data_IF_114453415987
#
_entry.id   IF_114453415987
#
_cell.length_a   1.000
_cell.length_b   1.000
_cell.length_c   1.000
_cell.angle_alpha   90.00
_cell.angle_beta   90.00
_cell.angle_gamma   90.00
#
_symmetry.space_group_name_H-M   'P 1'
#
loop_
_entity.id
_entity.type
_entity.pdbx_description
1 polymer ?
#
# COMPACT_ATOMS: atom_id res chain seq x y z
N UNK A 1 12.83 -3.73 4.96
CA UNK A 1 11.78 -3.78 5.83
C UNK A 1 10.83 -3.05 5.02
N UNK A 2 9.56 -3.45 4.96
CA UNK A 2 8.43 -3.03 4.16
C UNK A 2 7.47 -2.02 5.10
N UNK A 3 7.51 -1.04 4.46
CA UNK A 3 6.40 0.11 5.04
C UNK A 3 5.27 0.20 5.00
N UNK A 4 4.77 0.70 5.81
CA UNK A 4 3.00 0.12 6.05
C UNK A 4 2.27 1.89 5.58
N UNK A 5 1.63 1.15 4.29
CA UNK A 5 0.87 2.15 3.99
C UNK A 5 -0.40 2.16 4.22
N UNK A 6 -0.93 3.07 5.26
CA UNK A 6 -2.39 3.28 5.49
C UNK A 6 -3.11 3.47 4.79
N UNK A 7 -4.03 3.32 4.20
CA UNK A 7 -5.36 3.83 3.14
C UNK A 7 -6.49 3.93 4.23
N UNK A 8 -6.89 5.95 4.28
CA UNK A 8 -7.25 6.52 5.35
C UNK A 8 -8.44 7.53 4.46
N UNK A 9 -9.51 7.42 4.88
CA UNK A 9 -10.74 8.11 4.04
C UNK A 9 -11.72 9.38 4.90
N UNK A 10 -10.71 9.99 6.42
CA UNK A 10 -10.75 11.10 7.14
C UNK A 10 -9.87 11.57 7.97
N UNK A 11 -9.89 13.02 7.57
CA UNK A 11 -8.65 13.27 8.98
C UNK A 11 -8.82 12.57 10.29
N UNK A 12 -10.08 12.35 11.30
CA UNK A 12 -9.22 11.44 12.30
C UNK A 12 -8.84 9.96 12.08
N UNK A 13 -8.98 9.27 11.30
CA UNK A 13 -8.25 8.07 10.66
C UNK A 13 -6.78 8.03 10.52
N UNK A 14 -6.48 9.26 9.47
CA UNK A 14 -5.30 10.14 9.07
C UNK A 14 -4.24 10.19 10.45
N UNK A 15 -4.98 11.17 11.45
CA UNK A 15 -4.55 11.04 12.71
C UNK A 15 -4.08 9.87 13.73
N UNK A 16 -5.17 9.11 13.07
CA UNK A 16 -5.11 7.53 14.43
C UNK A 16 -4.04 7.23 13.90
N UNK A 17 -3.68 6.66 12.48
CA UNK A 17 -3.04 5.69 11.71
C UNK A 17 -1.40 6.18 12.08
N UNK A 18 -1.21 7.49 11.57
CA UNK A 18 -0.37 8.11 11.67
C UNK A 18 0.21 8.55 13.09
N UNK A 19 -0.58 8.38 14.57
CA UNK A 19 0.16 7.96 15.79
C UNK A 19 0.32 6.54 15.90
N UNK A 20 -0.70 5.84 15.21
CA UNK A 20 -0.57 4.15 15.11
C UNK A 20 0.73 3.68 14.98
N UNK A 21 1.46 4.36 13.99
CA UNK A 21 2.97 3.87 13.26
C UNK A 21 2.96 3.44 11.96
N UNK A 22 1.77 3.67 11.27
CA UNK A 22 1.70 4.02 9.47
C UNK A 22 2.90 5.04 9.29
N UNK A 23 3.90 4.02 8.10
CA UNK A 23 4.98 5.12 7.46
C UNK A 23 4.74 5.72 6.25
N UNK A 24 3.19 5.23 5.78
CA UNK A 24 2.93 6.60 4.48
C UNK A 24 1.18 6.27 5.53
N UNK A 25 1.01 7.62 4.87
CA UNK A 25 -0.32 7.70 4.72
C UNK A 25 -1.19 7.81 3.45
N UNK A 26 -2.23 7.06 3.46
CA UNK A 26 -2.89 7.17 1.86
C UNK A 26 -4.63 7.37 1.95
N UNK A 27 -4.47 8.72 1.58
CA UNK A 27 -6.23 9.53 1.36
C UNK A 27 -6.79 8.70 0.34
N UNK A 28 -7.89 8.15 0.26
CA UNK A 28 -8.48 7.66 -0.54
C UNK A 28 -10.02 7.47 0.32
N UNK A 29 -10.83 7.39 -0.74
CA UNK A 29 -12.73 7.04 -0.77
C UNK A 29 -12.98 5.87 -0.94
N UNK A 30 -13.18 4.61 0.24
CA UNK A 30 -13.35 3.57 -0.29
C UNK A 30 -14.82 3.42 -1.13
N UNK A 31 -15.74 3.86 -0.51
CA UNK A 31 -17.34 4.34 -1.08
C UNK A 31 -17.48 4.68 -2.42
N UNK A 32 -16.27 5.45 -3.47
CA UNK A 32 -16.11 5.95 -4.48
C UNK A 32 -15.28 4.89 -5.36
N UNK A 33 -15.10 3.86 -5.11
CA UNK A 33 -14.39 2.74 -5.97
C UNK A 33 -12.83 2.44 -5.06
N UNK A 34 -11.76 1.24 -6.01
CA UNK A 34 -10.81 1.02 -5.64
C UNK A 34 -10.05 2.00 -5.45
N UNK A 35 -9.88 2.75 -5.97
CA UNK A 35 -8.91 3.73 -6.12
C UNK A 35 -9.54 5.45 -5.90
N UNK A 36 -11.11 5.22 -5.38
CA UNK A 36 -11.66 6.49 -5.17
C UNK A 36 -10.90 7.34 -4.59
N UNK A 37 -11.12 9.30 -4.51
CA UNK A 37 -10.74 9.98 -4.18
C UNK A 37 -11.02 10.47 -3.54
N UNK A 38 -11.07 11.30 -2.39
CA UNK A 38 -11.09 12.31 -1.41
C UNK A 38 -11.44 13.76 -2.46
N UNK A 39 -12.01 14.91 -1.48
CA UNK A 39 -12.74 15.56 -2.06
C UNK A 39 -11.12 16.71 -2.33
N UNK A 40 -10.77 17.52 -3.00
CA UNK A 40 -9.33 18.33 -3.09
C UNK A 40 -9.59 19.11 -1.72
N UNK A 41 -10.33 19.57 -1.30
CA UNK A 41 -10.47 20.44 0.23
C UNK A 41 -10.64 19.60 1.22
N UNK A 42 -10.72 18.28 1.07
CA UNK A 42 -10.80 17.70 2.48
C UNK A 42 -9.27 17.01 2.45
N UNK A 43 -8.43 16.65 1.15
CA UNK A 43 -7.02 15.99 1.02
C UNK A 43 -6.24 17.28 1.30
N UNK A 44 -6.25 18.72 1.04
CA UNK A 44 -5.59 19.63 1.29
C UNK A 44 -5.58 20.21 2.94
N UNK A 45 -6.68 20.11 3.53
CA UNK A 45 -7.14 20.06 5.21
C UNK A 45 -6.41 19.18 5.83
N UNK A 46 -6.24 17.84 5.07
CA UNK A 46 -5.66 16.76 6.16
C UNK A 46 -4.38 16.91 5.90
N UNK A 47 -3.40 17.29 4.62
CA UNK A 47 -2.13 17.23 4.59
C UNK A 47 -2.00 18.63 4.83
N UNK A 48 -2.49 19.48 5.41
CA UNK A 48 -1.78 20.56 6.07
C UNK A 48 -1.76 20.37 7.50
N UNK A 49 -2.83 19.77 8.27
CA UNK A 49 -2.88 19.59 9.29
C UNK A 49 -2.13 18.32 9.57
N UNK A 50 -1.90 16.85 9.61
CA UNK A 50 -0.91 16.16 9.24
C UNK A 50 0.60 16.91 9.19
N UNK A 51 1.08 17.76 8.46
CA UNK A 51 2.57 18.39 8.08
C UNK A 51 3.00 18.73 9.53
N UNK A 52 1.74 19.95 9.82
CA UNK A 52 2.02 20.13 11.11
C UNK A 52 2.38 19.75 12.29
N UNK A 53 1.80 18.22 12.69
CA UNK A 53 2.67 17.33 13.52
C UNK A 53 3.42 16.40 13.23
N UNK A 54 3.27 16.41 11.82
CA UNK A 54 4.51 14.70 11.12
C UNK A 54 5.38 15.26 9.78
N UNK A 55 5.99 16.54 10.08
CA UNK A 55 6.09 17.04 9.20
C UNK A 55 7.19 16.28 7.60
N UNK A 56 7.55 14.60 8.18
CA UNK A 56 8.13 14.16 7.70
C UNK A 56 7.46 12.80 7.12
N UNK A 57 6.52 12.44 7.38
CA UNK A 57 5.37 11.76 7.19
C UNK A 57 5.20 11.72 5.33
N UNK A 58 5.43 10.61 4.74
CA UNK A 58 4.85 10.51 2.93
C UNK A 58 3.37 10.91 3.02
N UNK A 59 3.00 11.59 2.18
CA UNK A 59 1.00 11.43 2.19
C UNK A 59 0.97 11.14 1.06
N UNK A 60 0.23 10.03 0.35
CA UNK A 60 -0.22 9.76 -0.91
C UNK A 60 -1.91 9.85 -1.04
N UNK A 61 -2.26 10.39 -2.38
CA UNK A 61 -3.80 10.30 -2.22
C UNK A 61 -3.71 9.74 -3.92
N UNK A 62 -5.26 9.37 -3.98
CA UNK A 62 -5.61 8.75 -5.42
C UNK A 62 -6.80 10.07 -6.30
N UNK A 63 -6.84 9.94 -7.27
CA UNK A 63 -7.33 10.76 -8.34
C UNK A 63 -8.59 10.42 -8.05
N UNK A 64 -9.08 9.56 -7.75
CA UNK A 64 -10.33 8.55 -8.46
C UNK A 64 -10.29 7.74 -9.28
N UNK A 65 -11.17 6.64 -9.22
CA UNK A 65 -11.45 5.66 -10.47
C UNK A 65 -11.68 6.08 -12.03
N UNK A 66 -10.99 6.34 -13.01
CA UNK A 66 -11.14 6.64 -14.08
C UNK A 66 -10.42 6.00 -15.17
N UNK A 67 -11.32 5.49 -16.37
CA UNK A 67 -10.95 4.56 -17.19
C UNK A 67 -9.53 5.58 -17.75
N UNK A 68 -8.91 4.41 -18.14
CA UNK A 68 -7.37 4.60 -19.06
C UNK A 68 -7.27 5.69 -19.71
N UNK A 69 -8.56 5.64 -20.79
CA UNK A 69 -8.65 6.73 -21.98
C UNK A 69 -8.96 8.33 -22.08
N UNK A 70 -9.38 8.32 -20.60
CA UNK A 70 -9.79 9.81 -19.68
C UNK A 70 -8.38 10.18 -19.63
N UNK A 71 -7.43 10.72 -20.85
CA UNK A 71 -6.36 10.95 -20.21
C UNK A 71 -6.21 12.17 -19.95
N UNK A 72 -7.22 13.90 -20.43
CA UNK A 72 -6.96 15.06 -20.06
C UNK A 72 -7.47 14.89 -18.77
N UNK A 73 -8.69 13.97 -18.27
CA UNK A 73 -9.73 14.23 -16.96
C UNK A 73 -8.58 13.49 -16.10
N UNK A 74 -7.64 12.49 -16.30
CA UNK A 74 -6.12 12.15 -15.60
C UNK A 74 -5.57 12.96 -15.38
N UNK A 75 -5.22 13.86 -16.49
CA UNK A 75 -3.68 14.61 -16.20
C UNK A 75 -4.66 16.17 -14.93
N UNK A 76 -5.98 16.22 -15.28
CA UNK A 76 -6.41 17.53 -14.31
C UNK A 76 -6.56 17.23 -13.14
N UNK A 77 -7.00 16.07 -12.88
CA UNK A 77 -7.19 15.74 -11.52
C UNK A 77 -5.57 15.40 -10.99
N UNK A 78 -4.75 14.86 -11.59
CA UNK A 78 -3.36 14.52 -11.24
C UNK A 78 -2.64 15.96 -10.43
N UNK A 79 -2.91 17.33 -11.22
CA UNK A 79 -2.86 18.31 -10.72
C UNK A 79 -3.46 19.00 -9.70
N UNK A 80 -4.75 18.74 -9.86
CA UNK A 80 -5.37 19.31 -8.36
C UNK A 80 -5.12 18.63 -7.39
N UNK A 81 -4.53 17.41 -7.16
CA UNK A 81 -4.48 16.21 -6.12
C UNK A 81 -2.50 16.38 -5.67
N UNK A 82 -1.90 17.12 -6.94
CA UNK A 82 -0.31 17.61 -6.96
C UNK A 82 -0.72 18.71 -5.69
N UNK A 83 -1.54 19.33 -5.95
CA UNK A 83 -1.38 20.80 -5.61
C UNK A 83 -1.58 21.14 -4.18
N UNK A 84 -2.21 20.21 -3.63
CA UNK A 84 -2.87 19.39 -2.56
C UNK A 84 -1.80 19.40 -1.59
N UNK A 85 -0.08 19.15 -1.71
CA UNK A 85 0.79 19.35 -1.28
C UNK A 85 1.14 17.49 -1.00
N UNK A 86 0.41 16.87 -1.57
CA UNK A 86 0.84 15.54 -1.52
C UNK A 86 2.54 15.39 -1.68
N UNK A 87 2.81 14.07 -1.06
CA UNK A 87 4.18 13.87 -1.78
C UNK A 87 4.10 13.04 -3.09
N UNK A 88 3.18 11.91 -3.18
CA UNK A 88 2.64 11.43 -3.94
C UNK A 88 1.44 11.15 -4.93
N UNK A 89 1.06 11.10 -6.31
CA UNK A 89 -0.16 10.82 -6.62
C UNK A 89 -0.51 9.81 -7.29
N UNK A 90 -1.65 8.70 -6.69
CA UNK A 90 -1.72 7.41 -7.18
C UNK A 90 -2.90 7.51 -8.38
N UNK A 91 -2.46 6.87 -9.11
CA UNK A 91 -3.70 6.67 -10.69
C UNK A 91 -3.93 5.22 -10.88
N UNK A 92 -5.06 4.64 -11.08
CA UNK A 92 -5.35 3.55 -11.31
C UNK A 92 -5.02 3.07 -13.15
N UNK A 93 -4.15 2.19 -13.15
CA UNK A 93 -4.29 1.75 -14.50
C UNK A 93 -5.05 0.06 -14.98
N UNK A 94 -5.73 0.04 -15.38
CA UNK A 94 -5.83 -1.09 -15.89
C UNK A 94 -5.60 -1.80 -17.32
N UNK A 95 -5.31 -2.93 -17.25
CA UNK A 95 -4.34 -3.09 -18.38
C UNK A 95 -5.73 -3.41 -19.82
N UNK A 96 -5.01 -2.93 -20.53
CA UNK A 96 -5.86 -2.65 -22.43
C UNK A 96 -5.08 -1.73 -23.23
N UNK A 97 -5.77 -1.91 -24.50
CA UNK A 97 -4.89 -1.24 -25.28
C UNK A 97 -4.83 0.65 -24.99
N UNK A 98 -5.37 1.10 -24.03
CA UNK A 98 -5.02 2.66 -23.75
C UNK A 98 -4.15 2.58 -22.44
N UNK A 99 -4.03 1.46 -21.89
CA UNK A 99 -2.92 1.39 -20.43
C UNK A 99 -1.37 2.06 -20.82
N UNK A 100 -0.80 2.26 -22.23
CA UNK A 100 0.59 1.88 -22.72
C UNK A 100 0.93 3.72 -22.65
N UNK A 101 -0.29 4.25 -23.37
CA UNK A 101 -0.57 5.85 -23.14
C UNK A 101 -0.69 6.81 -22.26
N UNK A 102 -1.95 6.18 -21.24
CA UNK A 102 -1.68 6.20 -20.15
C UNK A 102 -0.57 7.06 -19.23
N UNK A 103 0.46 5.70 -18.96
CA UNK A 103 1.74 5.23 -18.41
C UNK A 103 2.67 6.60 -18.96
N UNK A 104 2.46 6.63 -20.02
CA UNK A 104 3.40 7.85 -21.11
C UNK A 104 2.88 9.29 -20.85
N UNK A 105 1.71 9.36 -20.74
CA UNK A 105 0.89 10.50 -20.02
C UNK A 105 1.81 11.05 -18.59
N UNK A 106 1.09 10.18 -18.31
CA UNK A 106 1.40 10.50 -16.41
C UNK A 106 2.79 10.22 -16.31
N UNK A 107 3.61 9.94 -16.86
CA UNK A 107 5.05 10.09 -16.50
C UNK A 107 5.64 11.27 -16.98
N UNK A 108 5.09 12.54 -18.03
CA UNK A 108 5.04 13.54 -18.29
C UNK A 108 4.40 14.43 -17.22
N UNK A 109 3.45 14.23 -16.81
CA UNK A 109 2.96 15.51 -15.72
C UNK A 109 4.01 15.51 -14.69
N UNK A 110 3.95 17.03 -13.74
CA UNK A 110 4.76 17.69 -12.85
C UNK A 110 4.41 17.12 -11.93
N UNK A 111 4.43 16.04 -11.33
CA UNK A 111 4.17 15.46 -10.61
C UNK A 111 4.57 14.41 -9.89
N UNK A 112 4.97 13.91 -8.56
CA UNK A 112 5.25 12.49 -8.46
C UNK A 112 3.89 11.03 -8.69
N UNK A 113 3.93 10.91 -9.53
CA UNK A 113 2.97 10.00 -10.01
C UNK A 113 3.31 8.65 -9.73
N UNK A 114 2.76 7.33 -8.90
CA UNK A 114 3.08 6.04 -8.65
C UNK A 114 1.46 5.80 -9.51
N UNK A 115 1.57 5.32 -10.73
CA UNK A 115 0.83 4.29 -11.16
C UNK A 115 0.24 3.18 -10.09
N UNK A 116 -0.78 2.67 -10.05
CA UNK A 116 -1.25 1.80 -9.78
C UNK A 116 -1.71 0.45 -10.53
N UNK A 117 -1.30 -0.56 -11.03
CA UNK A 117 -1.93 -1.70 -11.94
C UNK A 117 -2.42 -2.43 -10.97
N UNK A 118 -3.50 -2.46 -11.62
CA UNK A 118 -5.10 -3.28 -11.21
C UNK A 118 -5.23 -4.55 -11.81
N UNK A 119 -5.03 -5.57 -10.88
CA UNK A 119 -4.22 -6.77 -11.59
C UNK A 119 -5.40 -8.07 -12.07
N UNK A 120 -6.77 -7.70 -11.55
CA UNK A 120 -7.60 -8.53 -11.67
C UNK A 120 -7.75 -9.07 -12.81
N UNK A 121 -7.95 -8.61 -13.93
CA UNK A 121 -8.06 -8.56 -15.01
C UNK A 121 -7.15 -9.50 -15.96
N UNK A 122 -6.01 -9.79 -15.31
CA UNK A 122 -4.64 -10.49 -15.88
C UNK A 122 -3.67 -9.10 -15.94
N UNK A 123 -2.32 -9.70 -16.17
CA UNK A 123 -1.74 -8.50 -16.20
C UNK A 123 -0.31 -9.11 -17.09
N UNK A 124 -0.37 -8.17 -17.73
CA UNK A 124 1.40 -8.82 -18.71
C UNK A 124 2.34 -8.11 -18.37
N UNK A 125 3.11 -8.79 -18.62
CA UNK A 125 5.07 -8.46 -17.94
C UNK A 125 5.51 -7.41 -18.85
N UNK A 126 5.02 -7.10 -20.03
CA UNK A 126 5.34 -6.16 -20.70
C UNK A 126 5.05 -5.18 -20.67
N UNK A 127 3.49 -4.87 -20.10
CA UNK A 127 2.91 -3.42 -19.75
C UNK A 127 3.84 -2.96 -18.51
N UNK A 128 3.97 -3.83 -18.07
CA UNK A 128 4.54 -4.15 -16.17
C UNK A 128 6.26 -3.39 -16.58
N UNK A 129 7.06 -3.82 -18.27
CA UNK A 129 8.33 -3.19 -17.49
C UNK A 129 8.62 -1.81 -18.69
N UNK A 130 7.21 -1.61 -19.37
CA UNK A 130 7.23 -0.44 -19.91
C UNK A 130 6.95 0.71 -19.01
N UNK A 131 6.01 0.04 -17.55
CA UNK A 131 6.09 1.01 -16.47
C UNK A 131 7.32 1.79 -15.82
N UNK A 132 8.03 0.45 -15.66
CA UNK A 132 8.95 0.59 -14.95
C UNK A 132 10.25 1.18 -15.75
N UNK A 133 10.22 1.57 -16.86
CA UNK A 133 10.99 1.96 -17.73
C UNK A 133 10.72 3.69 -17.64
N UNK A 134 9.83 4.14 -17.47
CA UNK A 134 8.96 5.31 -17.25
C UNK A 134 9.93 6.74 -16.78
N UNK A 135 10.69 6.13 -15.36
CA UNK A 135 10.91 6.93 -14.31
C UNK A 135 10.20 7.23 -13.37
N UNK A 136 9.09 6.63 -13.62
CA UNK A 136 8.08 6.95 -11.68
C UNK A 136 9.00 6.79 -10.68
N UNK A 137 8.32 7.48 -9.71
CA UNK A 137 8.87 7.42 -8.36
C UNK A 137 8.98 5.95 -7.62
N UNK A 138 7.54 5.05 -7.95
CA UNK A 138 7.20 4.19 -7.96
C UNK A 138 5.92 3.53 -8.50
N UNK A 139 5.98 2.45 -8.68
CA UNK A 139 4.58 1.47 -9.00
C UNK A 139 4.18 0.38 -7.91
N UNK A 140 2.75 0.12 -7.79
CA UNK A 140 2.27 -0.21 -6.92
C UNK A 140 1.14 -1.38 -8.14
N UNK A 141 1.38 -2.55 -7.08
CA UNK A 141 0.32 -3.74 -7.79
C UNK A 141 -1.00 -3.87 -6.63
N UNK A 142 -2.28 -3.70 -7.06
CA UNK A 142 -3.58 -3.48 -6.13
C UNK A 142 -4.84 -4.52 -6.74
N UNK A 143 -5.74 -4.58 -6.77
CA UNK A 143 -6.69 -4.93 -7.12
C UNK A 143 -7.90 -3.96 -7.75
N UNK A 144 -8.86 -3.98 -8.69
CA UNK A 144 -9.92 -3.59 -8.73
C UNK A 144 -11.28 -3.75 -8.18
N UNK A 145 -11.66 -4.94 -8.23
CA UNK A 145 -12.74 -5.74 -7.41
C UNK A 145 -12.19 -6.19 -6.06
N UNK A 146 -13.18 -5.63 -5.14
CA UNK A 146 -13.52 -5.57 -3.85
C UNK A 146 -14.57 -6.80 -3.43
N UNK A 147 -14.39 -7.85 -3.62
CA UNK A 147 -15.22 -9.50 -3.56
C UNK A 147 -14.39 -9.94 -2.34
N UNK A 148 -13.04 -9.53 -1.97
CA UNK A 148 -12.17 -10.60 -1.30
C UNK A 148 -11.32 -11.22 -1.69
N UNK A 149 -11.45 -11.53 -3.03
CA UNK A 149 -9.84 -11.87 -3.56
C UNK A 149 -8.73 -11.03 -3.12
N UNK A 150 -7.62 -11.72 -3.00
CA UNK A 150 -6.47 -10.77 -2.74
C UNK A 150 -5.34 -10.53 -4.28
N UNK A 151 -4.46 -10.09 -4.02
CA UNK A 151 -3.21 -9.85 -5.14
C UNK A 151 -2.69 -11.43 -5.32
N UNK A 152 -2.23 -11.91 -4.89
CA UNK A 152 -1.91 -13.50 -4.44
C UNK A 152 -2.85 -13.96 -5.27
N UNK A 153 -4.30 -13.91 -5.45
CA UNK A 153 -5.55 -14.62 -6.35
C UNK A 153 -5.01 -14.31 -7.62
N UNK A 154 -4.56 -13.35 -8.23
CA UNK A 154 -4.97 -12.77 -9.29
C UNK A 154 -3.46 -12.63 -10.24
N UNK A 155 -2.17 -12.66 -9.06
CA UNK A 155 -1.10 -13.28 -9.67
C UNK A 155 -0.02 -13.59 -8.79
N UNK A 156 0.68 -14.99 -9.39
CA UNK A 156 1.42 -16.01 -8.74
C UNK A 156 2.90 -14.87 -8.07
N UNK A 157 3.27 -15.66 -7.36
CA UNK A 157 4.28 -14.98 -6.34
C UNK A 157 5.97 -14.75 -7.62
N UNK A 158 5.87 -15.74 -8.26
CA UNK A 158 7.21 -15.64 -9.09
C UNK A 158 7.06 -14.39 -9.78
N UNK A 159 6.02 -14.45 -10.74
CA UNK A 159 5.35 -12.85 -11.32
C UNK A 159 6.14 -11.99 -10.74
N UNK A 160 4.88 -11.61 -9.62
CA UNK A 160 5.17 -10.26 -8.59
C UNK A 160 6.28 -10.28 -8.17
N UNK A 161 7.56 -11.21 -7.58
CA UNK A 161 8.51 -11.07 -7.48
C UNK A 161 10.01 -10.61 -8.83
N UNK A 162 9.47 -11.26 -10.37
CA UNK A 162 10.22 -10.80 -11.04
C UNK A 162 9.71 -9.27 -11.40
N UNK A 163 8.46 -8.68 -11.48
CA UNK A 163 8.10 -7.19 -11.39
C UNK A 163 8.86 -6.15 -10.48
N UNK A 164 8.63 -6.94 -9.33
CA UNK A 164 9.10 -5.94 -8.07
C UNK A 164 10.50 -5.73 -8.11
N UNK A 165 11.29 -6.45 -8.81
CA UNK A 165 12.65 -6.64 -9.59
C UNK A 165 13.38 -5.88 -10.31
N UNK A 166 12.00 -5.95 -11.17
CA UNK A 166 12.66 -4.81 -12.34
C UNK A 166 12.17 -3.55 -12.02
N UNK A 167 11.07 -2.87 -11.13
CA UNK A 167 10.83 -1.92 -10.82
C UNK A 167 12.34 -1.35 -10.05
N UNK A 168 12.75 -1.96 -8.97
CA UNK A 168 13.75 -1.88 -8.03
C UNK A 168 14.94 -1.29 -9.01
N UNK A 169 14.86 -2.31 -9.71
CA UNK A 169 16.35 -2.09 -11.43
C UNK A 169 16.23 -0.88 -11.75
N UNK A 170 15.11 0.21 -11.55
CA UNK A 170 14.89 1.00 -12.31
C UNK A 170 15.21 2.56 -11.06
N UNK A 171 15.40 1.88 -10.21
CA UNK A 171 15.37 3.02 -9.11
C UNK A 171 14.34 3.35 -8.71
N UNK A 172 13.10 2.47 -8.91
CA UNK A 172 11.80 2.78 -8.24
C UNK A 172 11.12 2.18 -6.98
N UNK A 173 10.60 2.78 -6.19
CA UNK A 173 9.99 1.52 -5.02
C UNK A 173 8.68 1.09 -5.63
N UNK A 174 8.17 -0.01 -5.09
CA UNK A 174 7.62 -1.13 -5.59
C UNK A 174 6.49 -1.84 -4.61
N UNK A 175 5.56 -1.44 -4.72
CA UNK A 175 3.96 -1.32 -3.46
C UNK A 175 3.27 -2.66 -3.81
N UNK A 176 2.83 -3.15 -2.89
CA UNK A 176 1.55 -4.17 -2.92
C UNK A 176 0.55 -3.98 -2.28
N UNK A 177 -0.69 -4.12 -2.58
CA UNK A 177 -2.42 -3.95 -1.86
C UNK A 177 -2.59 -5.22 -2.52
N UNK A 178 -4.19 -5.00 -2.53
CA UNK A 178 -5.29 -5.84 -3.07
C UNK A 178 -5.63 -6.74 -1.76
N UNK A 179 -6.57 -6.46 -1.59
CA UNK A 179 -7.31 -7.16 0.07
C UNK A 179 -6.40 -7.84 1.34
N UNK A 180 -5.01 -7.52 1.03
CA UNK A 180 -3.62 -7.89 1.96
C UNK A 180 -4.37 -8.17 2.66
N UNK A 181 -4.42 -9.72 3.79
CA UNK A 181 -4.51 -9.98 5.14
C UNK A 181 -3.03 -10.36 5.96
N UNK A 182 -3.54 -10.94 7.51
CA UNK A 182 -2.35 -11.74 7.74
C UNK A 182 -1.87 -13.71 7.09
N UNK A 183 -2.94 -13.88 6.54
CA UNK A 183 -2.68 -14.93 5.48
C UNK A 183 -1.64 -15.02 4.63
N UNK A 184 -1.66 -13.46 4.13
CA UNK A 184 -0.46 -13.04 2.72
C UNK A 184 1.04 -12.47 3.68
N UNK A 185 1.33 -12.23 4.94
CA UNK A 185 2.28 -11.43 5.71
C UNK A 185 3.10 -12.21 5.38
N UNK A 186 3.89 -13.76 5.33
CA UNK A 186 4.88 -14.68 4.96
C UNK A 186 5.13 -14.25 3.29
N UNK A 187 4.34 -14.05 2.41
CA UNK A 187 4.15 -14.18 0.93
C UNK A 187 4.77 -12.38 0.90
N UNK A 188 4.51 -11.42 1.81
CA UNK A 188 5.03 -9.95 1.67
C UNK A 188 5.86 -9.98 2.09
N UNK A 189 6.52 -10.62 3.18
CA UNK A 189 7.71 -10.50 3.73
C UNK A 189 8.31 -11.05 2.61
N UNK A 190 8.83 -12.40 2.18
CA UNK A 190 9.21 -13.38 1.04
C UNK A 190 9.55 -11.96 0.00
N UNK A 191 8.41 -11.59 -0.83
CA UNK A 191 8.85 -10.19 -1.93
C UNK A 191 9.06 -9.73 -1.45
N UNK A 192 8.98 -8.57 0.17
CA UNK A 192 9.99 -7.58 0.54
C UNK A 192 9.87 -6.06 -0.12
N UNK A 193 8.35 -6.03 -0.50
CA UNK A 193 8.55 -4.94 -1.24
C UNK A 193 8.16 -3.43 -0.48
N UNK A 194 8.81 -2.52 -1.01
CA UNK A 194 9.17 -1.30 -0.21
C UNK A 194 8.06 -0.94 0.54
N UNK A 195 6.54 -0.73 0.02
CA UNK A 195 5.49 -0.21 0.43
C UNK A 195 4.82 -1.60 0.47
N UNK A 196 3.63 -1.99 1.69
CA UNK A 196 2.45 -2.77 1.80
C UNK A 196 0.98 -2.27 2.26
N UNK A 197 0.19 -2.11 1.21
CA UNK A 197 -0.87 -0.91 1.37
C UNK A 197 -2.28 -1.88 2.04
N UNK A 198 -2.84 -1.09 2.96
CA UNK A 198 -4.01 -1.62 4.10
C UNK A 198 -4.98 -0.36 4.27
N UNK A 199 -5.93 -1.50 3.71
CA UNK A 199 -7.17 -0.57 4.14
C UNK A 199 -8.50 -1.81 5.16
N UNK A 200 -8.84 -2.79 4.67
CA UNK A 200 -9.54 -4.00 5.39
C UNK A 200 -9.02 -4.41 6.53
N UNK A 201 -7.37 -4.77 6.37
CA UNK A 201 -6.93 -5.49 7.40
C UNK A 201 -7.09 -4.40 8.45
N UNK A 202 -6.70 -2.78 8.48
CA UNK A 202 -7.10 -2.03 9.53
C UNK A 202 -7.99 -1.17 9.89
N UNK A 203 -9.65 -2.09 9.43
CA UNK A 203 -10.66 -1.40 10.24
C UNK A 203 -11.60 -2.68 10.44
N UNK A 204 -11.81 -2.04 11.66
CA UNK A 204 -13.07 -3.14 12.51
C UNK A 204 -13.68 -3.97 11.85
N UNK A 205 -14.69 -3.63 11.15
CA UNK A 205 -15.83 -4.04 10.32
C UNK A 205 -15.72 -4.05 8.74
N UNK A 206 -14.57 -4.69 7.90
CA UNK A 206 -14.19 -3.95 6.56
C UNK A 206 -13.85 -2.82 6.08
N UNK A 207 -13.89 -2.57 4.78
CA UNK A 207 -13.23 -1.72 4.49
C UNK A 207 -13.66 -0.20 3.94
N UNK A 208 -15.13 -0.36 4.57
CA UNK A 208 -15.94 1.31 4.72
C UNK A 208 -16.25 1.49 6.22
N UNK A 209 -15.71 0.43 7.00
CA UNK A 209 -16.00 0.85 8.26
C UNK A 209 -14.80 1.71 8.60
N UNK A 210 -14.65 2.40 10.24
CA UNK A 210 -14.03 3.04 10.86
C UNK A 210 -12.27 2.13 10.95
N UNK A 211 -11.16 2.55 10.32
CA UNK A 211 -9.83 2.46 10.86
C UNK A 211 -9.77 2.22 12.57
N UNK A 212 -9.29 1.13 12.79
CA UNK A 212 -8.90 0.57 14.71
C UNK A 212 -7.17 0.96 14.18
N UNK A 213 -7.24 2.07 15.22
CA UNK A 213 -5.53 2.49 15.38
C UNK A 213 -4.83 1.59 16.74
N UNK A 214 -5.49 0.36 16.56
CA UNK A 214 -4.57 -0.82 17.54
C UNK A 214 -4.33 -2.09 16.21
N UNK A 215 -4.82 -1.90 15.27
CA UNK A 215 -5.08 -3.03 14.10
C UNK A 215 -3.76 -2.38 13.11
N UNK A 216 -3.84 -0.89 13.31
CA UNK A 216 -2.42 -0.06 12.35
C UNK A 216 -1.53 -0.60 13.31
N UNK A 217 -1.18 -0.79 14.78
CA UNK A 217 -0.02 -0.48 15.09
C UNK A 217 0.45 -2.26 14.86
N UNK A 218 -0.47 -2.86 15.36
CA UNK A 218 -0.08 -4.83 14.66
C UNK A 218 0.42 -5.01 13.58
N UNK A 219 -0.02 -4.39 12.71
CA UNK A 219 0.43 -4.43 10.88
C UNK A 219 1.81 -3.91 11.09
N UNK A 220 1.87 -2.68 11.46
CA UNK A 220 3.19 -1.90 11.79
C UNK A 220 4.26 -3.24 12.65
N UNK A 221 4.20 -3.71 13.39
CA UNK A 221 4.82 -4.19 14.54
C UNK A 221 4.96 -5.85 13.07
N UNK A 222 4.36 -5.85 12.77
CA UNK A 222 4.61 -7.53 11.83
C UNK A 222 5.13 -6.99 10.91
N UNK A 223 5.12 -6.22 10.00
CA UNK A 223 6.20 -5.84 9.19
C UNK A 223 7.12 -5.79 9.33
N UNK A 224 7.52 -4.76 10.38
CA UNK A 224 8.65 -4.05 10.88
C UNK A 224 9.56 -5.25 11.73
N UNK A 225 8.71 -6.14 12.06
CA UNK A 225 9.41 -7.16 12.87
C UNK A 225 9.80 -8.08 11.75
N UNK A 226 11.48 -8.50 11.74
CA UNK A 226 11.83 -9.23 10.53
C UNK A 226 11.40 -10.89 11.34
N UNK A 227 11.43 -11.66 10.18
CA UNK A 227 11.40 -13.26 10.65
C UNK A 227 12.53 -13.46 11.55
N UNK A 228 12.38 -13.22 12.72
CA UNK A 228 12.84 -13.93 13.79
C UNK A 228 12.40 -14.86 14.67
N UNK A 229 12.76 -16.11 14.08
CA UNK A 229 12.50 -17.10 15.24
C UNK A 229 11.08 -17.70 16.08
N UNK A 230 10.82 -18.80 15.51
CA UNK A 230 9.86 -19.24 16.21
C UNK A 230 10.02 -18.73 18.07
N UNK A 231 9.51 -18.84 18.97
CA UNK A 231 9.43 -18.65 20.55
C UNK A 231 9.41 -20.47 20.59
N UNK A 232 10.69 -21.01 20.45
CA UNK A 232 10.67 -22.40 21.01
C UNK A 232 9.92 -22.34 22.53
N UNK A 233 9.24 -23.05 22.51
CA UNK A 233 8.83 -23.15 24.04
C UNK A 233 9.39 -24.42 24.70
N UNK A 234 10.66 -23.93 24.75
CA UNK A 234 11.54 -24.53 26.00
C UNK A 234 10.83 -24.96 27.24
N UNK A 235 10.37 -26.34 27.36
CA UNK A 235 9.97 -27.06 28.43
C UNK A 235 11.32 -27.56 29.02
N UNK A 236 12.05 -26.50 30.26
CA UNK A 236 12.70 -27.67 31.45
C UNK A 236 11.60 -28.13 32.03
N UNK A 237 12.23 -29.32 32.24
CA UNK A 237 12.22 -30.71 33.22
C UNK A 237 12.85 -30.19 34.49
N UNK A 238 12.22 -29.77 35.33
CA UNK A 238 12.34 -29.75 36.24
C UNK A 238 13.09 -31.48 37.47
N UNK A 239 14.05 -31.52 37.11
CA UNK A 239 14.77 -32.99 37.68
C UNK A 239 14.82 -32.92 38.86
N UNK A 240 14.30 -33.91 39.72
CA UNK A 240 14.26 -34.19 41.21
C UNK A 240 15.58 -34.41 41.87
N UNK A 241 16.38 -33.58 42.80
CA UNK A 241 17.55 -34.37 43.30
C UNK A 241 17.21 -33.62 44.76
N UNK A 242 16.78 -34.21 45.47
CA UNK A 242 16.79 -33.52 47.03
C UNK A 242 17.49 -34.98 47.90
N UNK A 243 18.84 -35.62 47.77
CA UNK A 243 19.05 -36.38 49.45
C UNK A 243 19.47 -35.57 50.55
N UNK A 244 19.23 -36.17 50.98
CA UNK A 244 18.99 -36.49 52.50
C UNK A 244 19.88 -35.42 53.72
N UNK A 245 19.52 -35.51 55.09
CA UNK A 245 20.81 -35.42 56.06
C UNK A 245 19.27 -35.43 57.03
N UNK A 246 19.01 -36.31 57.90
CA UNK A 246 19.77 -36.40 59.58
C UNK A 246 18.43 -35.41 60.54
N UNK A 247 17.94 -35.99 61.44
CA UNK A 247 18.44 -37.14 62.68
C UNK A 247 17.35 -37.38 63.05
#
# INVERSE_FOLDING_TARGET
MTALLASVRSHDEAFDAARAGADLIDLKEPNAGALGGLSIGDIARIVRELRARYPVKPISATIGDLPPEALDEIAARVIDVSDTGVDYVKVGVTPGPAARLCLEQLANLPAAVVPVLLCDGGMEGELVAHAASLGFVGVMFDTSTKDGSTLFDHVDSDSLARWLRLVRQQGAMCGLAGSLGLAQLEQIRALAPDVAGFRTALCVDGRRSRLDPQRVADWADALHSGSGGVRGAGGDVDSVVVGTLGV
#
